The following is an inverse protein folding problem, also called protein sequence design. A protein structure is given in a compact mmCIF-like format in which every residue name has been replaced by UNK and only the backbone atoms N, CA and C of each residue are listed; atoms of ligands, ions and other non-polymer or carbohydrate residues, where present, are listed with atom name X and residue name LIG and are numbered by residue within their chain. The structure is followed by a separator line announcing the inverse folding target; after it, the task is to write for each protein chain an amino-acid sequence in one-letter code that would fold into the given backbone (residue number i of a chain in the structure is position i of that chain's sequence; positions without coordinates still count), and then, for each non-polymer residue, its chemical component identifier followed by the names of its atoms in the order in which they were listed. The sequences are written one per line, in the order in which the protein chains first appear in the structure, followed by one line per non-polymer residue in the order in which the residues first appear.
data_IF_504550308808
#
_entry.id   IF_504550308808
#
_cell.length_a   1.000
_cell.length_b   1.000
_cell.length_c   1.000
_cell.angle_alpha   90.00
_cell.angle_beta   90.00
_cell.angle_gamma   90.00
#
_symmetry.space_group_name_H-M   'P 1'
#
loop_
_entity.id
_entity.type
_entity.pdbx_description
1 polymer ?
#
# COMPACT_ATOMS: atom_id res chain seq x y z
N UNK A 1 -35.82 -0.94 -9.59
CA UNK A 1 -34.37 -0.92 -10.36
C UNK A 1 -33.13 -0.27 -9.29
N UNK A 2 -32.04 -0.99 -9.53
CA UNK A 2 -30.57 -0.50 -8.81
C UNK A 2 -30.15 -1.84 -7.64
N UNK A 3 -30.05 -2.80 -8.40
CA UNK A 3 -29.41 -3.80 -7.73
C UNK A 3 -27.93 -3.99 -8.50
N UNK A 4 -26.84 -3.73 -8.23
CA UNK A 4 -25.72 -4.20 -8.70
C UNK A 4 -24.82 -3.95 -7.88
N UNK A 5 -24.67 -4.41 -6.65
CA UNK A 5 -23.61 -4.35 -5.55
C UNK A 5 -22.65 -5.33 -6.28
N UNK A 6 -21.58 -4.69 -6.75
CA UNK A 6 -20.56 -5.91 -7.83
C UNK A 6 -20.22 -6.70 -6.10
N UNK A 7 -20.18 -8.00 -6.02
CA UNK A 7 -19.35 -8.82 -5.05
C UNK A 7 -17.96 -9.02 -5.81
N UNK A 8 -17.55 -8.02 -5.47
CA UNK A 8 -15.80 -8.28 -5.43
C UNK A 8 -15.40 -9.37 -4.47
N UNK A 9 -15.04 -10.16 -5.48
CA UNK A 9 -13.86 -11.60 -4.86
C UNK A 9 -12.71 -11.00 -5.24
N UNK A 10 -12.59 -10.30 -3.62
CA UNK A 10 -11.54 -10.01 -3.83
C UNK A 10 -10.16 -10.65 -3.23
N UNK A 11 -9.58 -11.11 -3.91
CA UNK A 11 -8.20 -11.96 -3.17
C UNK A 11 -7.44 -11.28 -2.55
N UNK A 12 -7.53 -11.84 -0.96
CA UNK A 12 -6.76 -11.29 0.09
C UNK A 12 -5.65 -10.34 0.02
N UNK A 13 -4.46 -10.87 -1.12
CA UNK A 13 -3.48 -10.79 -1.66
C UNK A 13 -3.32 -9.30 -2.73
N UNK A 14 -4.84 -9.04 -3.53
CA UNK A 14 -5.15 -7.84 -4.46
C UNK A 14 -5.51 -6.62 -3.47
N UNK A 15 -6.13 -7.21 -1.91
CA UNK A 15 -6.73 -5.95 -0.98
C UNK A 15 -5.44 -5.18 -0.47
N UNK A 16 -4.34 -6.12 0.23
CA UNK A 16 -3.29 -5.66 0.53
C UNK A 16 -2.20 -4.98 -0.28
N UNK A 17 -2.21 -5.42 -1.36
CA UNK A 17 -1.20 -4.87 -2.45
C UNK A 17 -2.21 -3.66 -2.57
N UNK A 18 -3.47 -3.35 -2.91
CA UNK A 18 -4.22 -2.19 -3.36
C UNK A 18 -4.07 -0.99 -2.18
N UNK A 19 -3.89 -1.51 -0.68
CA UNK A 19 -3.78 -0.56 0.10
C UNK A 19 -2.06 -0.16 0.01
N UNK A 20 -1.13 -1.27 -0.06
CA UNK A 20 0.27 -0.71 0.03
C UNK A 20 0.43 0.50 -1.20
N UNK A 21 0.26 0.33 -2.07
CA UNK A 21 -0.28 1.06 -3.17
C UNK A 21 -0.64 2.14 -3.04
N UNK A 22 -2.20 2.23 -2.66
CA UNK A 22 -2.53 3.58 -2.06
C UNK A 22 -1.56 4.55 -1.08
N UNK A 23 -0.87 4.15 0.09
CA UNK A 23 -0.13 4.13 0.99
C UNK A 23 0.85 4.92 0.45
N UNK A 24 1.46 4.04 -0.88
CA UNK A 24 3.05 4.64 -1.28
C UNK A 24 2.42 6.42 -2.39
N UNK A 25 1.37 6.27 -2.41
CA UNK A 25 1.01 7.66 -3.69
C UNK A 25 0.89 8.10 -2.61
N UNK A 26 -0.11 8.33 -1.40
CA UNK A 26 -0.20 9.44 -0.53
C UNK A 26 1.35 9.96 0.22
N UNK A 27 2.50 8.94 0.46
CA UNK A 27 3.64 9.30 0.77
C UNK A 27 4.08 10.74 0.07
N UNK A 28 4.11 9.54 -1.45
CA UNK A 28 4.69 10.68 -2.55
C UNK A 28 4.22 12.54 -2.48
N UNK A 29 3.01 12.17 -2.67
CA UNK A 29 1.97 13.46 -1.99
C UNK A 29 2.88 14.50 -0.84
N UNK A 30 2.93 13.95 0.36
CA UNK A 30 3.22 14.35 1.07
C UNK A 30 5.22 14.88 0.84
N UNK A 31 5.62 14.09 0.46
CA UNK A 31 7.30 14.64 -0.08
C UNK A 31 6.62 16.17 -0.85
N UNK A 32 6.12 16.14 -1.99
CA UNK A 32 6.01 17.06 -2.73
C UNK A 32 5.77 18.04 -2.13
N UNK A 33 4.63 17.59 -0.82
CA UNK A 33 4.42 19.20 -0.56
C UNK A 33 5.10 19.59 1.08
N UNK A 34 6.29 18.74 1.02
CA UNK A 34 6.92 19.26 2.17
C UNK A 34 8.11 19.91 1.21
N UNK A 35 8.40 19.54 0.16
CA UNK A 35 9.20 20.30 -1.04
C UNK A 35 9.02 21.65 -1.24
N UNK A 36 7.59 22.13 -1.54
CA UNK A 36 6.61 23.18 -1.73
C UNK A 36 6.87 24.29 -0.01
N UNK A 37 7.07 23.44 0.80
CA UNK A 37 7.25 23.95 2.13
C UNK A 37 8.37 24.41 2.49
N UNK A 38 9.27 23.90 2.08
CA UNK A 38 10.78 24.34 2.04
C UNK A 38 10.81 25.71 1.38
N UNK A 39 10.00 25.74 0.20
CA UNK A 39 10.51 26.92 -0.70
C UNK A 39 9.89 28.25 -0.39
N UNK A 40 9.07 27.92 0.75
CA UNK A 40 8.36 28.87 1.69
C UNK A 40 9.03 29.65 3.08
N UNK A 41 10.28 28.31 3.09
CA UNK A 41 10.68 28.93 4.13
C UNK A 41 10.17 28.57 5.34
N UNK A 42 9.03 27.73 4.96
CA UNK A 42 8.38 26.75 6.25
C UNK A 42 9.25 25.50 6.85
N UNK A 43 10.38 25.86 7.52
CA UNK A 43 11.36 24.85 7.98
C UNK A 43 10.54 23.59 8.38
N UNK A 44 9.88 23.93 10.06
CA UNK A 44 9.19 23.01 10.61
C UNK A 44 7.75 21.97 9.97
N UNK A 45 6.83 22.51 9.37
CA UNK A 45 5.66 21.64 8.41
C UNK A 45 6.63 21.18 7.30
N UNK A 46 7.75 22.16 6.82
CA UNK A 46 8.49 20.70 5.62
C UNK A 46 9.10 19.58 6.28
N UNK A 47 9.67 19.67 6.94
CA UNK A 47 9.95 18.65 7.88
C UNK A 47 9.32 17.47 8.71
N UNK A 48 7.93 18.43 9.35
CA UNK A 48 6.72 17.30 9.71
C UNK A 48 6.39 16.24 8.43
N UNK A 49 6.08 17.25 7.91
CA UNK A 49 5.54 16.73 6.56
C UNK A 49 6.46 15.62 5.59
N UNK A 50 7.80 15.65 5.75
CA UNK A 50 8.55 14.87 5.03
C UNK A 50 8.82 13.22 5.82
N UNK A 51 8.37 13.80 7.59
CA UNK A 51 8.34 12.53 8.61
C UNK A 51 7.12 12.13 8.11
N UNK A 52 5.51 12.47 8.18
CA UNK A 52 4.51 11.74 7.39
C UNK A 52 4.73 10.97 6.22
N UNK A 53 5.36 11.92 5.26
CA UNK A 53 5.75 10.88 4.23
C UNK A 53 6.65 9.66 4.92
N UNK A 54 7.67 9.92 5.24
CA UNK A 54 8.54 8.63 5.48
C UNK A 54 7.81 7.63 6.09
N UNK A 55 6.87 7.95 7.10
CA UNK A 55 5.98 7.11 7.98
C UNK A 55 4.96 6.60 6.99
N UNK A 56 4.10 6.85 6.42
CA UNK A 56 3.79 6.25 5.30
C UNK A 56 3.88 5.65 4.19
N UNK A 57 5.52 5.90 4.03
CA UNK A 57 6.37 5.07 3.03
C UNK A 57 6.43 3.61 3.43
N UNK A 58 7.02 3.64 4.67
CA UNK A 58 7.76 2.32 5.58
C UNK A 58 6.55 1.60 5.55
N UNK A 59 5.29 2.44 5.84
CA UNK A 59 3.95 1.47 6.35
C UNK A 59 3.31 0.32 4.81
N UNK A 60 3.62 1.61 3.78
CA UNK A 60 3.38 1.22 2.18
C UNK A 60 4.39 -0.30 2.38
N UNK A 61 5.64 -0.07 2.35
CA UNK A 61 6.49 -1.16 2.14
C UNK A 61 5.97 -2.49 2.30
N UNK A 62 6.02 -2.30 4.05
CA UNK A 62 5.52 -3.29 5.08
C UNK A 62 4.17 -3.78 4.44
N UNK A 63 3.27 -3.33 4.07
CA UNK A 63 1.67 -4.03 3.38
C UNK A 63 1.86 -4.68 2.28
N UNK A 64 3.34 -3.79 1.53
CA UNK A 64 3.40 -4.52 0.03
C UNK A 64 3.84 -6.26 0.49
N UNK A 65 5.12 -5.70 1.58
CA UNK A 65 5.55 -6.98 2.01
C UNK A 65 4.88 -8.47 2.43
N UNK A 66 3.83 -7.91 3.04
CA UNK A 66 2.70 -9.01 3.74
C UNK A 66 2.00 -9.23 2.33
N UNK A 67 1.58 -8.60 1.66
CA UNK A 67 0.62 -9.01 0.55
C UNK A 67 1.80 -9.83 -0.38
N UNK A 68 2.90 -10.03 -0.65
CA UNK A 68 4.27 -10.82 -1.24
C UNK A 68 4.12 -12.31 -0.45
N UNK A 69 4.23 -12.03 1.13
CA UNK A 69 3.87 -12.85 1.65
C UNK A 69 2.90 -14.15 1.55
N UNK A 70 1.50 -13.06 1.33
CA UNK A 70 0.42 -13.85 1.93
C UNK A 70 0.40 -14.81 0.43
N UNK A 71 0.97 -13.95 -0.54
CA UNK A 71 0.47 -14.17 -2.25
C UNK A 71 1.14 -15.78 -2.38
N UNK A 72 2.54 -16.00 -1.80
CA UNK A 72 3.85 -16.90 -2.07
C UNK A 72 3.00 -17.92 -1.16
N UNK A 73 2.16 -17.94 0.12
CA UNK A 73 1.50 -18.99 1.41
C UNK A 73 0.45 -19.71 0.14
N UNK A 74 -0.48 -18.45 -0.49
CA UNK A 74 -1.08 -18.95 -1.54
C UNK A 74 -1.07 -19.67 -2.71
N UNK A 75 0.18 -19.46 -3.17
CA UNK A 75 0.95 -19.93 -4.29
C UNK A 75 1.46 -21.88 -3.86
N UNK A 76 1.90 -21.90 -2.43
CA UNK A 76 2.80 -23.04 -2.21
C UNK A 76 1.36 -23.71 -1.82
N UNK A 77 0.60 -23.36 -0.97
CA UNK A 77 -0.80 -24.57 -0.57
C UNK A 77 -1.35 -24.75 -2.13
N UNK A 78 -1.64 -24.28 -3.18
CA UNK A 78 -1.76 -24.64 -4.30
C UNK A 78 -1.23 -25.61 -4.93
N UNK A 79 0.09 -25.48 -4.92
CA UNK A 79 1.27 -27.01 -5.80
C UNK A 79 0.96 -27.77 -4.53
N UNK A 80 1.08 -28.11 -3.75
CA UNK A 80 0.50 -29.07 -2.46
C UNK A 80 -1.19 -30.00 -2.82
N UNK A 81 -2.01 -29.31 -3.33
CA UNK A 81 -3.43 -29.65 -3.77
C UNK A 81 -3.17 -30.36 -4.82
N UNK A 82 -2.06 -30.04 -5.97
CA UNK A 82 -1.83 -30.31 -7.61
C UNK A 82 -1.02 -31.60 -7.15
N UNK A 83 0.13 -31.74 -6.48
CA UNK A 83 1.21 -32.83 -6.34
C UNK A 83 0.42 -34.19 -5.58
N UNK A 84 -0.66 -34.01 -4.65
CA UNK A 84 -1.36 -34.98 -4.13
C UNK A 84 -2.75 -35.66 -5.14
N UNK A 85 -2.45 -35.82 -6.33
CA UNK A 85 -3.57 -36.29 -7.54
C UNK A 85 -2.80 -37.04 -8.35
#
# INVERSE_FOLDING_TARGET
MSKYIPKLKINKAYLYLAIGLALLVLSMMFFFMSVGYMERALISTSLLTAFIGFSLLSSSLYVLRLSAYVYGVEAEGREETKAGK
#
